data_IF_440292330394
#
_entry.id   IF_440292330394
#
_cell.length_a   1.000
_cell.length_b   1.000
_cell.length_c   1.000
_cell.angle_alpha   90.00
_cell.angle_beta   90.00
_cell.angle_gamma   90.00
#
_symmetry.space_group_name_H-M   'P 1'
#
loop_
_entity.id
_entity.type
_entity.pdbx_description
1 polymer ?
#
# COMPACT_ATOMS: atom_id res chain seq x y z
N UNK A 1 -15.67 10.00 15.18
CA UNK A 1 -15.61 8.53 14.71
C UNK A 1 -15.17 7.01 15.38
N UNK A 2 -15.78 6.48 16.36
CA UNK A 2 -15.56 5.85 16.69
C UNK A 2 -15.20 4.09 16.44
N UNK A 3 -13.55 4.56 15.92
CA UNK A 3 -12.97 3.40 15.52
C UNK A 3 -12.29 2.82 16.57
N UNK A 4 -12.28 1.33 16.42
CA UNK A 4 -11.63 0.58 17.08
C UNK A 4 -10.22 0.68 16.49
N UNK A 5 -9.11 0.51 17.79
CA UNK A 5 -7.71 0.37 17.18
C UNK A 5 -7.16 -0.54 16.44
N UNK A 6 -8.20 -1.78 16.47
CA UNK A 6 -7.69 -3.02 15.39
C UNK A 6 -8.33 -2.36 13.68
N UNK A 7 -9.27 -1.55 13.47
CA UNK A 7 -10.15 -1.42 12.77
C UNK A 7 -8.98 -0.33 12.04
N UNK A 8 -8.28 0.44 12.66
CA UNK A 8 -7.48 1.52 12.27
C UNK A 8 -5.90 0.74 11.82
N UNK A 9 -5.63 0.15 12.65
CA UNK A 9 -4.54 -1.06 12.43
C UNK A 9 -4.91 -1.64 10.99
N UNK A 10 -6.04 -2.25 11.07
CA UNK A 10 -6.34 -2.41 9.53
C UNK A 10 -6.13 -1.90 8.41
N UNK A 11 -6.92 -0.58 8.35
CA UNK A 11 -6.63 0.11 7.62
C UNK A 11 -5.28 1.03 6.76
N UNK A 12 -4.58 0.86 8.12
CA UNK A 12 -3.43 1.01 7.65
C UNK A 12 -2.47 0.17 7.00
N UNK A 13 -2.42 -0.97 7.48
CA UNK A 13 -2.19 -2.13 6.60
C UNK A 13 -2.50 -1.95 5.31
N UNK A 14 -3.66 -2.26 4.85
CA UNK A 14 -4.25 -2.33 3.86
C UNK A 14 -3.74 -1.05 2.86
N UNK A 15 -3.69 0.16 3.36
CA UNK A 15 -3.61 1.23 2.43
C UNK A 15 -1.84 1.58 2.33
N UNK A 16 -1.01 0.68 3.42
CA UNK A 16 0.39 0.46 3.31
C UNK A 16 0.90 -0.33 2.21
N UNK A 17 0.01 -1.37 2.53
CA UNK A 17 0.28 -2.59 1.27
C UNK A 17 -0.13 -1.73 -0.23
N UNK A 18 -1.40 -1.80 -0.56
CA UNK A 18 -1.56 -0.77 -1.95
C UNK A 18 -0.68 0.36 -2.47
N UNK A 19 -0.13 0.89 -1.37
CA UNK A 19 0.98 1.78 -2.04
C UNK A 19 2.04 1.04 -2.25
N UNK A 20 2.70 -0.01 -1.40
CA UNK A 20 4.03 -0.82 -2.12
C UNK A 20 3.44 -1.40 -2.82
N UNK A 21 2.51 -2.07 -3.25
CA UNK A 21 2.60 -2.33 -4.31
C UNK A 21 2.51 -2.13 -5.66
N UNK A 22 1.79 -0.52 -5.74
CA UNK A 22 1.19 0.47 -6.74
C UNK A 22 3.26 0.94 -6.79
N UNK A 23 3.90 1.25 -5.90
CA UNK A 23 5.61 1.31 -6.17
C UNK A 23 6.19 0.09 -6.21
N UNK A 24 5.88 -1.03 -6.10
CA UNK A 24 6.66 -2.06 -6.66
C UNK A 24 6.89 -2.16 -8.57
N UNK A 25 5.20 -2.19 -8.73
CA UNK A 25 4.58 -2.21 -10.32
C UNK A 25 5.21 -1.46 -11.21
N UNK A 26 5.38 -0.04 -10.41
CA UNK A 26 6.02 1.14 -10.62
C UNK A 26 7.73 1.02 -11.04
N UNK A 27 8.13 0.22 -10.09
CA UNK A 27 9.54 0.17 -10.62
C UNK A 27 10.01 -1.03 -11.33
N UNK A 28 9.33 -1.59 -11.16
CA UNK A 28 9.67 -2.97 -12.25
C UNK A 28 9.11 -2.13 -14.01
N UNK A 29 7.90 -1.86 -13.86
CA UNK A 29 7.99 -1.28 -15.44
C UNK A 29 8.84 -0.47 -15.68
N UNK A 30 9.21 0.70 -14.71
CA UNK A 30 10.54 1.55 -15.38
C UNK A 30 11.33 1.00 -15.24
N UNK A 31 12.08 -0.27 -14.82
CA UNK A 31 13.43 -1.12 -15.03
C UNK A 31 13.24 -1.76 -16.33
N UNK A 32 11.85 -2.16 -16.74
CA UNK A 32 11.98 -2.78 -17.73
C UNK A 32 11.92 -2.21 -19.19
N UNK A 33 11.14 -1.19 -18.99
CA UNK A 33 11.21 -0.02 -20.27
C UNK A 33 12.39 0.50 -20.35
N UNK A 34 13.20 0.72 -19.86
CA UNK A 34 14.50 1.44 -19.72
C UNK A 34 15.60 0.44 -19.68
#
# INVERSE_FOLDING_TARGET
MSGRPSVLIFALLVLAGMIAFAYAIGYLFGRLLV
#
